data_IF_515586932100
#
_entry.id   IF_515586932100
#
_cell.length_a   1.000
_cell.length_b   1.000
_cell.length_c   1.000
_cell.angle_alpha   90.00
_cell.angle_beta   90.00
_cell.angle_gamma   90.00
#
_symmetry.space_group_name_H-M   'P 1'
#
loop_
_entity.id
_entity.type
_entity.pdbx_description
1 polymer ?
#
# COMPACT_ATOMS: atom_id res chain seq x y z
N UNK A 1 24.97 -14.81 1.95
CA UNK A 1 23.57 -13.95 1.33
C UNK A 1 23.04 -13.76 2.95
N UNK A 2 23.15 -14.60 3.71
CA UNK A 2 21.89 -14.73 5.17
C UNK A 2 22.34 -13.79 5.76
N UNK A 3 23.66 -13.20 6.18
CA UNK A 3 23.97 -11.64 6.59
C UNK A 3 23.61 -10.38 6.54
N UNK A 4 23.00 -10.83 4.95
CA UNK A 4 22.55 -9.07 4.94
C UNK A 4 21.16 -9.27 4.82
N UNK A 5 20.02 -10.03 4.92
CA UNK A 5 18.90 -10.74 4.99
C UNK A 5 18.09 -8.90 5.65
N UNK A 6 18.83 -8.90 7.19
CA UNK A 6 18.75 -8.10 8.28
C UNK A 6 18.52 -6.70 7.94
N UNK A 7 19.72 -6.36 7.01
CA UNK A 7 19.89 -5.08 6.39
C UNK A 7 19.53 -4.56 5.55
N UNK A 8 19.28 -5.29 4.97
CA UNK A 8 18.15 -5.45 3.35
C UNK A 8 16.41 -4.91 3.67
N UNK A 9 16.06 -5.78 5.23
CA UNK A 9 14.64 -5.67 5.63
C UNK A 9 14.51 -4.20 6.12
N UNK A 10 15.27 -4.12 7.22
CA UNK A 10 16.03 -3.22 7.56
C UNK A 10 15.89 -1.77 6.95
N UNK A 11 16.76 -1.59 5.90
CA UNK A 11 16.75 -0.42 5.11
C UNK A 11 15.34 -0.31 4.46
N UNK A 12 14.74 -1.18 4.12
CA UNK A 12 13.32 -0.95 3.50
C UNK A 12 12.06 -0.81 4.35
N UNK A 13 11.88 -1.15 5.92
CA UNK A 13 11.17 0.08 6.58
C UNK A 13 11.97 0.96 7.33
N UNK A 14 13.24 1.22 7.31
CA UNK A 14 13.50 2.72 7.77
C UNK A 14 13.09 3.62 6.36
N UNK A 15 13.35 3.23 5.23
CA UNK A 15 13.26 4.17 4.27
C UNK A 15 11.61 4.53 4.03
N UNK A 16 10.82 3.15 4.34
CA UNK A 16 9.08 3.71 4.20
C UNK A 16 8.99 4.42 5.00
N UNK A 17 9.73 4.39 6.14
CA UNK A 17 9.00 5.27 7.74
C UNK A 17 9.81 6.54 7.39
N UNK A 18 10.54 6.96 7.10
CA UNK A 18 11.40 8.36 6.52
C UNK A 18 10.71 8.75 5.58
N UNK A 19 9.63 8.40 4.82
CA UNK A 19 9.33 8.89 3.78
C UNK A 19 7.95 9.02 4.37
N UNK A 20 7.58 8.86 5.43
CA UNK A 20 5.99 9.40 5.92
C UNK A 20 5.53 10.64 6.02
N UNK A 21 6.56 11.58 6.44
CA UNK A 21 6.52 12.85 6.58
C UNK A 21 6.44 13.29 5.39
N UNK A 22 6.92 13.49 4.54
CA UNK A 22 6.84 13.76 2.61
C UNK A 22 6.17 13.49 2.50
N UNK A 23 5.48 12.12 2.43
CA UNK A 23 4.43 11.96 1.96
C UNK A 23 2.76 12.40 2.43
N UNK A 24 2.87 12.78 3.82
CA UNK A 24 1.80 13.62 4.74
C UNK A 24 1.87 15.13 3.99
N UNK A 25 2.83 16.19 4.04
CA UNK A 25 3.23 16.86 3.60
C UNK A 25 2.44 17.08 2.10
N UNK A 26 2.41 16.40 1.22
CA UNK A 26 2.62 16.03 -0.02
C UNK A 26 0.89 16.00 -0.31
N UNK A 27 0.43 14.86 0.65
CA UNK A 27 -1.23 14.92 0.74
C UNK A 27 -1.81 15.90 1.10
N UNK A 28 -0.86 17.03 2.41
CA UNK A 28 -1.70 18.58 2.21
C UNK A 28 -1.89 19.55 0.90
N UNK A 29 -1.14 19.24 0.16
CA UNK A 29 -0.63 20.07 -1.01
C UNK A 29 -1.29 20.08 -2.33
N UNK A 30 -2.18 18.58 -2.47
CA UNK A 30 -2.50 17.92 -4.06
C UNK A 30 -3.08 16.91 -3.20
N UNK A 31 -3.65 16.86 -2.19
CA UNK A 31 -4.97 16.08 -1.39
C UNK A 31 -4.28 14.28 -1.37
N UNK A 32 -5.28 14.04 -0.72
CA UNK A 32 -4.93 12.02 -0.06
C UNK A 32 -5.59 11.33 -2.00
N UNK A 33 -6.12 11.72 -2.17
CA UNK A 33 -6.63 11.10 -3.35
C UNK A 33 -5.17 11.09 -4.57
N UNK A 34 -4.64 11.96 -4.56
CA UNK A 34 -3.57 12.67 -6.11
C UNK A 34 -2.27 11.90 -5.45
N UNK A 35 -2.04 12.28 -4.00
CA UNK A 35 -1.18 11.42 -3.03
C UNK A 35 -0.93 9.49 -3.39
N UNK A 36 -2.03 9.19 -3.19
CA UNK A 36 -2.07 7.87 -3.42
C UNK A 36 -2.22 7.24 -4.69
N UNK A 37 -2.58 7.59 -5.44
CA UNK A 37 -2.20 7.61 -7.05
C UNK A 37 -0.66 7.97 -7.38
N UNK A 38 -0.20 8.99 -7.10
CA UNK A 38 1.39 9.02 -7.57
C UNK A 38 2.02 8.29 -6.61
N UNK A 39 1.97 8.19 -5.31
CA UNK A 39 2.70 7.56 -4.53
C UNK A 39 2.62 5.42 -4.84
N UNK A 40 1.49 4.99 -5.45
CA UNK A 40 1.38 3.42 -5.74
C UNK A 40 1.68 3.22 -7.13
N UNK A 41 1.51 4.47 -8.23
CA UNK A 41 2.05 4.37 -9.30
C UNK A 41 4.23 4.25 -9.26
N UNK A 42 4.46 4.96 -8.50
CA UNK A 42 5.75 5.01 -8.15
C UNK A 42 6.15 3.58 -7.32
N UNK A 43 5.48 2.76 -6.52
CA UNK A 43 5.60 1.96 -6.03
C UNK A 43 5.58 0.65 -7.15
N UNK A 44 4.65 0.96 -7.94
CA UNK A 44 4.10 0.12 -9.61
C UNK A 44 5.53 0.20 -10.54
N UNK A 45 5.79 0.90 -10.48
CA UNK A 45 7.07 1.50 -11.09
C UNK A 45 8.86 0.68 -10.64
N UNK A 46 8.72 1.16 -9.19
CA UNK A 46 9.96 0.18 -8.31
C UNK A 46 9.46 -1.69 -8.47
N UNK A 47 8.67 -1.87 -8.21
CA UNK A 47 8.34 -3.54 -8.31
C UNK A 47 8.25 -3.89 -10.05
N UNK A 48 7.97 -2.85 -11.24
CA UNK A 48 8.83 -3.19 -12.36
C UNK A 48 9.95 -3.23 -12.54
N UNK A 49 11.09 -2.06 -11.75
CA UNK A 49 12.13 -2.06 -11.95
C UNK A 49 12.83 -3.44 -11.38
N UNK A 50 12.46 -3.85 -10.45
CA UNK A 50 12.81 -4.89 -9.63
C UNK A 50 12.41 -6.36 -10.09
N UNK A 51 11.12 -6.29 -11.04
CA UNK A 51 11.13 -7.20 -11.78
C UNK A 51 11.92 -7.80 -13.09
N UNK A 52 12.08 -6.56 -14.27
CA UNK A 52 12.61 -6.38 -15.26
C UNK A 52 14.61 -6.03 -15.25
N UNK A 53 15.03 -5.88 -13.74
CA UNK A 53 16.33 -5.05 -13.96
C UNK A 53 17.06 -6.60 -13.29
N UNK A 54 18.37 -7.52 -14.02
CA UNK A 54 19.20 -7.86 -13.26
C UNK A 54 19.94 -7.37 -11.94
N UNK A 55 19.54 -7.54 -11.21
CA UNK A 55 20.45 -7.41 -9.83
C UNK A 55 21.44 -7.89 -9.81
N UNK A 56 22.70 -7.29 -9.75
CA UNK A 56 23.92 -7.96 -10.42
C UNK A 56 25.01 -7.63 -8.91
N UNK A 57 24.30 -7.27 -7.82
CA UNK A 57 25.06 -6.63 -6.50
C UNK A 57 24.52 -6.07 -6.01
N UNK A 58 24.56 -6.17 -4.55
CA UNK A 58 24.15 -5.88 -3.42
C UNK A 58 23.10 -4.63 -3.19
N UNK A 59 24.28 -3.89 -3.50
CA UNK A 59 24.05 -2.55 -3.60
C UNK A 59 22.45 -2.19 -4.44
N UNK A 60 22.45 -2.59 -5.64
CA UNK A 60 21.22 -2.62 -6.71
C UNK A 60 20.41 -2.92 -6.00
N UNK A 61 20.48 -3.90 -5.14
CA UNK A 61 19.25 -4.63 -4.79
C UNK A 61 18.87 -3.69 -3.43
N UNK A 62 19.76 -2.83 -2.95
CA UNK A 62 18.94 -2.10 -1.65
C UNK A 62 18.53 -1.31 -2.19
N UNK A 63 19.14 -0.05 -3.48
CA UNK A 63 18.68 0.60 -3.57
C UNK A 63 17.10 0.54 -4.47
N UNK A 64 16.91 -0.92 -5.04
CA UNK A 64 15.81 -1.13 -5.39
C UNK A 64 14.45 -0.95 -4.67
N UNK A 65 15.01 -1.94 -2.90
CA UNK A 65 14.47 -1.77 -1.91
C UNK A 65 14.32 -0.73 -1.30
N UNK A 66 15.21 0.18 -0.95
CA UNK A 66 15.26 1.17 -0.76
C UNK A 66 13.99 2.46 -1.13
N UNK A 67 13.61 2.48 -2.90
CA UNK A 67 12.41 2.70 -3.71
C UNK A 67 11.48 2.31 -3.15
N UNK A 68 11.24 1.11 -3.39
CA UNK A 68 10.22 0.33 -2.52
C UNK A 68 9.49 0.94 -1.38
N UNK A 69 10.98 0.81 -0.50
CA UNK A 69 10.67 1.65 0.89
C UNK A 69 9.27 3.02 1.06
N UNK A 70 10.44 3.74 0.25
CA UNK A 70 9.87 5.58 -0.13
C UNK A 70 8.80 5.83 -0.47
N UNK A 71 8.58 4.51 -1.72
CA UNK A 71 6.82 4.86 -2.45
C UNK A 71 5.94 4.22 -1.59
N UNK A 72 6.34 3.17 -0.44
CA UNK A 72 5.14 2.46 0.04
C UNK A 72 4.46 3.38 1.51
N UNK A 73 5.57 4.40 1.93
CA UNK A 73 5.13 4.95 3.11
C UNK A 73 4.03 5.81 3.27
N UNK A 74 3.92 6.20 1.54
CA UNK A 74 2.40 6.97 1.25
C UNK A 74 1.43 5.56 1.88
N UNK A 75 1.36 4.83 1.34
CA UNK A 75 0.08 3.83 1.33
C UNK A 75 -0.48 3.51 3.20
N UNK A 76 0.37 3.66 4.03
CA UNK A 76 -0.18 3.67 5.38
C UNK A 76 -0.49 4.56 6.30
N UNK A 77 0.03 5.65 5.81
CA UNK A 77 -0.87 7.12 6.36
C UNK A 77 -2.06 7.34 5.81
N UNK A 78 -2.06 7.48 4.13
CA UNK A 78 -3.10 7.85 3.39
C UNK A 78 -4.15 6.66 3.69
N UNK A 79 -3.62 5.41 3.94
CA UNK A 79 -5.18 4.57 4.19
C UNK A 79 -6.04 5.20 5.90
N UNK A 80 -5.22 5.55 6.75
CA UNK A 80 -5.94 5.31 7.74
C UNK A 80 -6.32 7.12 7.59
N UNK A 81 -6.09 8.17 7.49
CA UNK A 81 -6.25 9.29 7.31
C UNK A 81 -7.11 9.08 6.51
N UNK A 82 -7.86 9.10 5.23
CA UNK A 82 -8.76 8.42 4.35
C UNK A 82 -10.02 7.62 5.18
N UNK A 83 -10.26 7.22 6.54
CA UNK A 83 -10.96 6.85 7.01
C UNK A 83 -12.38 7.40 7.69
N UNK A 84 -11.45 8.43 8.41
CA UNK A 84 -12.24 9.77 8.56
C UNK A 84 -13.30 10.68 7.60
N UNK A 85 -12.84 11.04 6.22
CA UNK A 85 -13.19 11.38 5.01
C UNK A 85 -14.29 10.73 5.11
N UNK A 86 -14.34 9.11 4.67
CA UNK A 86 -15.15 8.48 4.19
C UNK A 86 -16.27 7.95 5.54
N UNK A 87 -16.27 8.75 6.68
CA UNK A 87 -17.38 8.58 7.66
C UNK A 87 -17.97 9.65 7.56
N UNK A 88 -17.61 11.04 6.98
CA UNK A 88 -17.85 12.19 7.32
C UNK A 88 -19.24 11.98 5.71
N UNK A 89 -18.48 11.31 4.78
CA UNK A 89 -19.01 11.19 3.51
C UNK A 89 -20.52 10.54 3.49
N UNK A 90 -19.84 9.66 4.35
CA UNK A 90 -21.30 8.52 5.37
C UNK A 90 -22.42 9.29 5.72
N UNK A 91 -22.19 9.93 7.09
CA UNK A 91 -22.65 10.99 7.26
C UNK A 91 -23.55 11.67 6.41
N UNK A 92 -23.27 12.90 5.68
CA UNK A 92 -23.40 13.54 4.82
C UNK A 92 -24.47 13.05 4.06
N UNK A 93 -24.10 11.69 3.76
CA UNK A 93 -25.57 11.19 2.67
C UNK A 93 -26.65 10.56 3.43
N UNK A 94 -26.31 10.05 4.63
CA UNK A 94 -27.29 8.93 5.36
C UNK A 94 -27.75 9.74 6.42
N UNK A 95 -27.60 10.76 7.35
CA UNK A 95 -27.66 11.79 8.33
C UNK A 95 -26.86 10.65 9.41
N UNK A 96 -26.45 9.61 9.12
CA UNK A 96 -26.33 8.81 10.35
C UNK A 96 -24.71 8.73 10.62
N UNK A 97 -23.98 8.67 11.68
CA UNK A 97 -22.50 8.94 11.91
C UNK A 97 -22.52 7.17 12.09
N UNK A 98 -21.68 6.59 11.69
CA UNK A 98 -21.42 5.35 11.69
C UNK A 98 -20.09 4.63 11.75
N UNK A 99 -19.37 5.76 12.62
CA UNK A 99 -18.07 5.44 12.72
C UNK A 99 -18.03 4.12 13.59
N UNK A 100 -18.04 3.55 14.94
CA UNK A 100 -17.55 2.25 14.57
C UNK A 100 -17.69 0.95 13.92
N UNK A 101 -19.08 1.22 13.14
CA UNK A 101 -19.48 0.15 12.00
C UNK A 101 -18.24 0.16 10.94
N UNK A 102 -17.63 1.75 10.51
CA UNK A 102 -16.96 1.55 9.86
C UNK A 102 -15.02 1.19 9.63
N UNK A 103 -14.92 1.61 11.01
CA UNK A 103 -13.81 1.20 12.21
C UNK A 103 -13.50 -0.30 12.14
N UNK A 104 -14.65 -1.26 12.38
CA UNK A 104 -14.80 -2.61 12.48
C UNK A 104 -14.97 -3.49 11.50
N UNK A 105 -15.30 -2.67 10.15
CA UNK A 105 -15.67 -3.47 8.71
C UNK A 105 -13.55 -3.22 8.20
N UNK A 106 -13.29 -2.26 8.14
CA UNK A 106 -11.88 -1.86 8.12
C UNK A 106 -10.81 -3.07 8.73
N UNK A 107 -10.90 -3.00 10.13
CA UNK A 107 -9.93 -3.51 10.60
C UNK A 107 -9.96 -4.83 10.20
N UNK A 108 -11.68 -5.31 9.73
CA UNK A 108 -12.03 -7.13 9.73
C UNK A 108 -11.43 -7.19 8.03
N UNK A 109 -11.60 -6.41 7.34
CA UNK A 109 -11.06 -6.53 6.27
C UNK A 109 -9.25 -6.36 5.86
N UNK A 110 -8.85 -5.59 6.39
CA UNK A 110 -7.49 -5.46 6.83
C UNK A 110 -7.07 -7.24 7.41
N UNK A 111 -7.88 -7.73 8.57
CA UNK A 111 -7.43 -8.73 9.22
C UNK A 111 -7.50 -10.02 7.73
N UNK A 112 -8.68 -10.33 7.73
CA UNK A 112 -9.13 -11.00 6.50
C UNK A 112 -8.09 -11.11 5.04
N UNK A 113 -7.38 -9.56 4.91
CA UNK A 113 -6.71 -9.69 3.92
C UNK A 113 -5.07 -10.09 4.40
N UNK A 114 -4.65 -10.01 5.28
CA UNK A 114 -3.45 -10.59 5.71
C UNK A 114 -3.59 -12.41 6.04
N UNK A 115 -4.81 -12.28 6.37
CA UNK A 115 -4.91 -14.11 6.38
C UNK A 115 -4.97 -14.83 4.72
N UNK A 116 -5.83 -14.48 3.76
CA UNK A 116 -5.87 -14.38 2.40
C UNK A 116 -4.21 -14.69 1.99
N UNK A 117 -3.93 -13.31 2.17
CA UNK A 117 -2.59 -13.44 1.19
C UNK A 117 -1.17 -14.29 2.34
N UNK A 118 -1.46 -14.72 3.25
CA UNK A 118 -0.45 -15.90 3.69
C UNK A 118 -0.69 -17.01 3.15
N UNK A 119 -2.37 -17.64 2.85
CA UNK A 119 -2.74 -18.50 2.45
C UNK A 119 -2.13 -18.52 0.74
N UNK A 120 -3.02 -17.84 -0.45
CA UNK A 120 -2.14 -17.28 -1.35
C UNK A 120 -0.67 -17.84 -1.26
N UNK A 121 0.04 -16.76 -0.28
CA UNK A 121 1.78 -17.16 -0.49
C UNK A 121 1.82 -18.70 -0.31
N UNK A 122 1.56 -19.46 0.78
CA UNK A 122 1.96 -20.71 0.87
C UNK A 122 1.84 -21.67 -0.37
N UNK A 123 0.50 -21.47 -0.63
CA UNK A 123 -0.08 -21.93 -2.02
C UNK A 123 0.87 -21.88 -2.81
N UNK A 124 1.24 -20.81 -3.49
CA UNK A 124 2.03 -20.31 -5.03
C UNK A 124 3.70 -20.83 -4.05
N UNK A 125 4.22 -20.73 -3.27
CA UNK A 125 5.86 -21.37 -2.42
C UNK A 125 5.71 -22.74 -3.06
N UNK A 126 4.72 -23.72 -2.56
CA UNK A 126 4.14 -24.62 -2.76
C UNK A 126 4.29 -25.46 -4.41
N UNK A 127 3.47 -24.55 -5.01
CA UNK A 127 3.50 -24.58 -6.77
C UNK A 127 4.50 -24.08 -7.12
N UNK A 128 5.68 -23.86 -6.78
CA UNK A 128 6.85 -23.30 -6.86
C UNK A 128 8.02 -24.14 -6.98
N UNK A 129 7.59 -25.60 -6.12
CA UNK A 129 8.55 -26.09 -5.23
C UNK A 129 9.65 -25.62 -4.57
N UNK A 130 8.73 -24.63 -3.58
CA UNK A 130 10.05 -23.79 -2.79
C UNK A 130 10.16 -24.77 -1.15
N UNK A 131 11.36 -24.97 -0.77
CA UNK A 131 12.27 -25.59 0.26
C UNK A 131 13.04 -24.67 1.07
N UNK A 132 12.35 -24.48 2.33
CA UNK A 132 13.12 -23.93 3.25
C UNK A 132 14.53 -24.42 3.67
N UNK A 133 15.35 -23.74 3.77
CA UNK A 133 16.93 -24.13 3.94
C UNK A 133 17.76 -25.24 2.95
N UNK A 134 16.89 -24.74 1.88
CA UNK A 134 17.69 -25.86 0.70
C UNK A 134 18.43 -24.60 -0.13
N UNK A 135 19.38 -25.46 -0.91
CA UNK A 135 19.77 -24.42 -2.25
C UNK A 135 18.45 -24.80 -3.77
N UNK A 136 18.46 -23.56 -3.30
CA UNK A 136 16.50 -23.27 -4.52
C UNK A 136 17.07 -23.55 -6.09
N UNK A 137 16.13 -23.99 -6.59
CA UNK A 137 16.84 -24.29 -7.96
C UNK A 137 16.48 -22.71 -9.12
N UNK A 138 17.17 -22.78 -9.96
CA UNK A 138 17.28 -21.80 -11.51
C UNK A 138 15.32 -21.33 -11.35
N UNK A 139 14.84 -22.36 -11.41
CA UNK A 139 13.17 -22.38 -11.69
C UNK A 139 12.47 -21.83 -10.58
N UNK A 140 12.88 -22.41 -9.38
CA UNK A 140 12.28 -21.94 -8.04
C UNK A 140 12.74 -20.34 -7.56
N UNK A 141 13.84 -19.91 -8.05
CA UNK A 141 14.55 -18.76 -7.97
C UNK A 141 13.50 -17.74 -8.56
N UNK A 142 13.37 -17.84 -10.20
CA UNK A 142 12.67 -17.31 -10.96
C UNK A 142 10.79 -16.81 -10.57
N UNK A 143 10.55 -18.26 -9.96
CA UNK A 143 9.37 -17.93 -9.57
C UNK A 143 8.87 -17.35 -8.24
N UNK A 144 9.87 -17.44 -7.33
CA UNK A 144 10.08 -16.34 -5.69
C UNK A 144 10.22 -15.05 -6.57
N UNK A 145 11.32 -14.32 -7.42
CA UNK A 145 11.15 -13.13 -8.07
C UNK A 145 9.61 -13.00 -8.90
N UNK A 146 8.84 -13.82 -9.12
CA UNK A 146 7.88 -13.52 -9.79
C UNK A 146 6.77 -13.50 -8.81
N UNK A 147 6.21 -14.40 -7.70
CA UNK A 147 5.76 -13.87 -6.59
C UNK A 147 5.77 -12.75 -5.95
N UNK A 148 7.35 -11.99 -5.82
CA UNK A 148 7.69 -11.02 -4.71
C UNK A 148 7.54 -9.90 -5.74
N UNK A 149 7.19 -9.90 -7.02
CA UNK A 149 6.56 -8.94 -7.59
C UNK A 149 5.54 -8.45 -8.48
N UNK A 150 5.11 -9.26 -9.06
CA UNK A 150 3.86 -9.76 -10.07
C UNK A 150 2.89 -9.44 -8.90
N UNK A 151 2.19 -10.19 -7.72
CA UNK A 151 1.43 -10.28 -6.87
C UNK A 151 1.23 -8.67 -6.13
N UNK A 152 2.05 -8.27 -5.76
CA UNK A 152 2.26 -6.47 -5.25
C UNK A 152 1.94 -6.09 -6.26
N UNK A 153 2.42 -6.05 -7.58
CA UNK A 153 1.84 -4.90 -8.74
C UNK A 153 0.43 -4.88 -8.92
N UNK A 154 -0.01 -6.88 -9.20
CA UNK A 154 -1.09 -6.58 -9.48
C UNK A 154 -2.25 -5.81 -8.08
N UNK A 155 -2.01 -6.25 -7.15
CA UNK A 155 -2.85 -5.50 -5.88
C UNK A 155 -2.62 -4.13 -6.13
N UNK A 156 -1.29 -3.25 -6.25
CA UNK A 156 -1.19 -1.76 -6.42
C UNK A 156 -1.95 -1.24 -7.70
N UNK A 157 -1.92 -2.20 -8.83
CA UNK A 157 -2.51 -1.79 -10.16
C UNK A 157 -4.40 -1.40 -9.81
N UNK A 158 -4.91 -2.38 -9.16
CA UNK A 158 -6.31 -2.52 -8.94
C UNK A 158 -6.40 -1.17 -7.80
N UNK A 159 -5.47 -0.83 -6.95
CA UNK A 159 -5.46 -0.03 -5.82
C UNK A 159 -5.72 0.92 -6.48
N UNK A 160 -4.89 1.28 -7.54
CA UNK A 160 -4.82 2.77 -8.13
C UNK A 160 -6.12 2.43 -9.37
N UNK A 161 -6.79 1.81 -9.80
CA UNK A 161 -8.08 1.93 -10.60
C UNK A 161 -9.10 2.47 -9.61
N UNK A 162 -9.21 1.23 -8.78
CA UNK A 162 -10.30 1.98 -7.37
C UNK A 162 -9.98 3.11 -6.58
N UNK A 163 -9.15 3.50 -7.05
CA UNK A 163 -8.97 4.77 -6.18
C UNK A 163 -9.42 5.66 -7.40
N UNK A 164 -9.42 5.71 -8.91
CA UNK A 164 -10.06 6.59 -9.90
C UNK A 164 -11.51 6.90 -9.55
N UNK A 165 -12.07 6.23 -8.92
CA UNK A 165 -13.31 5.56 -8.18
C UNK A 165 -13.88 6.48 -6.78
N UNK A 166 -12.95 7.12 -6.58
CA UNK A 166 -13.17 7.71 -4.91
C UNK A 166 -13.25 9.33 -4.90
N UNK A 167 -14.47 9.63 -4.55
CA UNK A 167 -15.26 10.68 -4.94
C UNK A 167 -14.72 11.76 -3.75
N UNK A 168 -14.11 11.38 -3.08
CA UNK A 168 -13.57 12.64 -1.99
C UNK A 168 -11.87 13.26 -2.40
N UNK A 169 -12.71 14.47 -2.77
CA UNK A 169 -11.31 15.39 -3.37
C UNK A 169 -10.92 16.60 -1.86
N UNK A 170 -10.20 16.97 -2.03
CA UNK A 170 -9.94 18.70 -1.39
C UNK A 170 -11.02 19.50 -0.89
N UNK A 171 -11.51 19.58 -2.22
CA UNK A 171 -12.78 20.67 -2.49
C UNK A 171 -14.17 20.14 -1.92
N UNK A 172 -14.39 19.23 -2.33
CA UNK A 172 -15.62 18.27 -2.08
C UNK A 172 -15.44 17.94 -0.22
N UNK A 173 -14.77 17.72 -0.06
CA UNK A 173 -14.65 17.27 1.80
C UNK A 173 -14.44 18.71 2.67
N UNK A 174 -14.42 19.73 2.03
CA UNK A 174 -14.43 20.96 2.64
C UNK A 174 -16.12 21.61 2.48
N UNK A 175 -16.57 21.42 1.23
CA UNK A 175 -18.10 21.18 0.96
C UNK A 175 -18.97 20.28 1.91
N UNK A 176 -18.66 19.18 2.12
CA UNK A 176 -19.51 18.25 3.23
C UNK A 176 -19.50 18.69 4.30
N UNK A 177 -18.18 19.43 4.98
CA UNK A 177 -17.71 19.48 6.10
C UNK A 177 -19.12 20.16 6.88
N UNK A 178 -18.85 21.54 5.49
CA UNK A 178 -19.93 22.98 5.81
C UNK A 178 -21.52 22.31 6.16
N UNK A 179 -21.66 21.59 4.67
CA UNK A 179 -23.42 20.78 4.30
C UNK A 179 -23.57 20.24 5.62
N UNK A 180 -22.48 19.06 6.96
CA UNK A 180 -22.63 18.81 7.58
C UNK A 180 -23.00 19.65 8.76
N UNK A 181 -21.99 20.57 9.13
CA UNK A 181 -22.18 21.91 10.32
C UNK A 181 -23.96 22.48 10.19
N UNK A 182 -23.69 22.84 8.84
CA UNK A 182 -25.35 23.63 8.55
C UNK A 182 -26.33 22.71 9.42
N UNK A 183 -26.66 21.82 8.87
CA UNK A 183 -27.69 20.71 9.54
C UNK A 183 -27.28 20.01 10.81
N UNK A 184 -26.26 20.26 11.54
CA UNK A 184 -26.36 20.21 12.69
C UNK A 184 -26.77 21.68 13.78
N UNK A 185 -26.72 22.58 12.91
CA UNK A 185 -27.42 23.82 13.38
C UNK A 185 -28.60 24.74 12.91
N UNK A 186 -29.39 23.66 12.51
CA UNK A 186 -30.62 24.18 12.03
C UNK A 186 -31.99 23.20 12.43
#
# INVERSE_FOLDING_TARGET
LHSYQGLVLGLSGLSSFASIPFWSYVSLKIGKRNTWQISMSLLLLAFALFYFYQINSLQELIIIVCLIGLASGAGGVLFWSMLPDTIEYGEWKSGIRSESSLYGFMTFAQKSSIAVAALVLGLLLTFINFSPNEIQTPETLTGLKNIMSLIPASGIAISIFLMYFYPINSEYHKELLINIEARKNG
#
